data_IF_543575007472
#
_entry.id   IF_543575007472
#
_cell.length_a   1.000
_cell.length_b   1.000
_cell.length_c   1.000
_cell.angle_alpha   90.00
_cell.angle_beta   90.00
_cell.angle_gamma   90.00
#
_symmetry.space_group_name_H-M   'P 1'
#
loop_
_entity.id
_entity.type
_entity.pdbx_description
1 polymer ?
#
# COMPACT_ATOMS: atom_id res chain seq x y z
N UNK A 1 -9.13 -3.33 -13.49
CA UNK A 1 -9.12 -3.75 -12.02
C UNK A 1 -10.67 -2.93 -11.76
N UNK A 2 -11.19 -4.08 -10.46
CA UNK A 2 -12.35 -2.82 -10.19
C UNK A 2 -11.60 -2.04 -9.10
N UNK A 3 -12.49 -0.93 -8.74
CA UNK A 3 -12.11 -0.20 -7.72
C UNK A 3 -13.41 -0.13 -6.75
N UNK A 4 -13.35 -0.59 -5.45
CA UNK A 4 -14.07 -0.08 -4.44
C UNK A 4 -14.02 0.73 -3.48
N UNK A 5 -14.80 1.82 -2.85
CA UNK A 5 -14.54 3.06 -1.93
C UNK A 5 -15.73 2.52 -0.86
N UNK A 6 -15.15 2.64 -0.06
CA UNK A 6 -15.97 2.94 1.70
C UNK A 6 -16.76 3.97 1.47
N UNK A 7 -17.53 3.92 2.46
CA UNK A 7 -18.58 4.77 2.74
C UNK A 7 -17.79 6.09 3.60
N UNK A 8 -16.40 6.00 4.28
CA UNK A 8 -15.77 7.53 4.13
C UNK A 8 -15.07 7.98 3.10
N UNK A 9 -14.98 7.40 1.65
CA UNK A 9 -14.72 8.04 0.61
C UNK A 9 -15.66 9.32 0.22
N UNK A 10 -17.10 8.71 0.50
CA UNK A 10 -18.14 9.43 0.16
C UNK A 10 -18.78 10.39 1.13
N UNK A 11 -18.62 10.12 2.47
CA UNK A 11 -19.05 11.42 3.68
C UNK A 11 -18.37 12.12 3.70
N UNK A 12 -18.25 13.34 4.26
CA UNK A 12 -18.39 14.53 4.47
C UNK A 12 -17.39 14.34 5.70
N UNK A 13 -17.87 13.63 6.80
CA UNK A 13 -16.79 12.95 7.66
C UNK A 13 -16.01 11.87 7.63
N UNK A 14 -14.60 12.16 7.59
CA UNK A 14 -13.45 11.62 7.55
C UNK A 14 -13.35 10.48 9.22
N UNK A 15 -12.67 9.57 9.08
CA UNK A 15 -12.12 9.06 10.40
C UNK A 15 -11.41 10.13 10.91
N UNK A 16 -10.16 10.13 10.11
CA UNK A 16 -8.89 11.08 10.61
C UNK A 16 -8.71 12.38 10.24
N UNK A 17 -8.22 13.15 10.40
CA UNK A 17 -7.34 14.72 9.40
C UNK A 17 -6.86 14.19 8.26
N UNK A 18 -6.74 15.43 7.80
CA UNK A 18 -5.43 15.84 7.00
C UNK A 18 -4.37 15.40 6.85
N UNK A 19 -3.37 14.79 6.01
CA UNK A 19 -2.30 14.83 6.01
C UNK A 19 -1.39 16.08 5.87
N UNK A 20 -0.33 16.86 6.87
CA UNK A 20 0.48 18.35 6.58
C UNK A 20 1.09 18.27 5.17
N UNK A 21 1.37 17.37 5.02
CA UNK A 21 2.12 17.05 3.53
C UNK A 21 2.12 15.66 2.75
N UNK A 22 2.34 15.20 1.80
CA UNK A 22 1.74 13.94 1.23
C UNK A 22 3.54 13.77 0.22
N UNK A 23 4.41 13.29 1.14
CA UNK A 23 5.63 12.69 0.77
C UNK A 23 5.88 11.67 -0.26
N UNK A 24 4.66 10.53 0.29
CA UNK A 24 4.70 9.08 -0.76
C UNK A 24 4.34 8.29 -0.60
N UNK A 25 4.81 7.13 -1.14
CA UNK A 25 3.46 5.78 -0.77
C UNK A 25 4.41 4.86 0.21
N UNK A 26 4.20 4.09 1.00
CA UNK A 26 4.41 3.11 1.60
C UNK A 26 4.09 1.36 1.12
N UNK A 27 4.24 0.47 0.21
CA UNK A 27 3.90 -0.68 -0.33
C UNK A 27 4.47 -1.83 0.85
N UNK A 28 3.11 -1.92 1.61
CA UNK A 28 2.89 -3.32 2.43
C UNK A 28 2.60 -4.89 1.82
N UNK A 29 3.03 -5.41 2.99
CA UNK A 29 2.00 -7.13 2.40
C UNK A 29 1.72 -7.18 3.64
N UNK A 30 0.05 -7.58 3.45
CA UNK A 30 -1.18 -7.60 4.28
C UNK A 30 -0.26 -8.73 5.63
N UNK A 31 0.14 -9.76 5.28
CA UNK A 31 0.70 -11.09 5.64
C UNK A 31 -0.57 -11.86 5.87
N UNK A 32 -1.34 -12.03 5.14
CA UNK A 32 -2.85 -12.54 5.07
C UNK A 32 -3.38 -13.51 4.40
N UNK A 33 -4.03 -14.22 4.02
CA UNK A 33 -4.87 -14.69 3.14
C UNK A 33 -6.12 -13.66 2.75
N UNK A 34 -6.34 -13.00 2.72
CA UNK A 34 -7.34 -11.79 2.60
C UNK A 34 -7.16 -11.28 1.31
N UNK A 35 -8.21 -11.43 0.07
CA UNK A 35 -8.08 -10.74 -1.25
C UNK A 35 -8.52 -8.88 -0.63
N UNK A 36 -8.61 -8.02 -1.61
CA UNK A 36 -8.81 -6.51 -1.48
C UNK A 36 -10.31 -6.74 -0.89
N UNK A 37 -11.30 -7.24 -1.28
CA UNK A 37 -12.59 -7.65 -0.86
C UNK A 37 -13.19 -7.88 0.37
N UNK A 38 -12.18 -8.99 0.73
CA UNK A 38 -12.34 -9.09 2.00
C UNK A 38 -12.00 -8.69 3.18
N UNK A 39 -11.06 -7.14 3.25
CA UNK A 39 -10.99 -5.99 4.07
C UNK A 39 -12.09 -5.47 4.21
N UNK A 40 -12.87 -5.31 3.20
CA UNK A 40 -14.39 -4.43 3.41
C UNK A 40 -14.46 -4.69 4.59
N UNK A 41 -14.91 -6.44 5.25
CA UNK A 41 -16.08 -6.45 6.22
C UNK A 41 -14.74 -6.53 7.26
N UNK A 42 -14.05 -7.21 7.24
CA UNK A 42 -12.95 -7.09 8.17
C UNK A 42 -12.67 -5.82 8.80
N UNK A 43 -12.45 -4.43 8.17
CA UNK A 43 -12.16 -3.35 8.30
C UNK A 43 -13.68 -2.51 8.87
N UNK A 44 -14.65 -3.35 8.52
CA UNK A 44 -16.06 -3.17 8.91
C UNK A 44 -15.91 -3.19 10.52
N UNK A 45 -15.46 -4.67 10.87
CA UNK A 45 -15.61 -5.33 11.99
C UNK A 45 -14.30 -4.44 13.01
N UNK A 46 -13.52 -4.05 12.53
CA UNK A 46 -12.79 -3.04 13.23
C UNK A 46 -13.07 -1.99 13.55
N UNK A 47 -13.69 -1.51 12.83
CA UNK A 47 -14.68 -0.72 13.33
C UNK A 47 -15.87 -0.50 14.55
N UNK A 48 -16.67 -1.35 14.16
CA UNK A 48 -17.84 -2.19 15.45
C UNK A 48 -17.46 -2.27 16.36
N UNK A 49 -15.97 -3.08 16.48
CA UNK A 49 -15.57 -3.36 17.84
C UNK A 49 -14.28 -1.84 18.65
N UNK A 50 -14.35 -1.00 17.50
CA UNK A 50 -13.05 -0.09 17.95
C UNK A 50 -11.91 -0.10 17.99
N UNK A 51 -11.57 -0.87 17.22
CA UNK A 51 -9.80 -1.58 17.22
C UNK A 51 -9.21 -0.98 15.88
N UNK A 52 -9.71 0.31 15.24
CA UNK A 52 -9.00 0.81 14.20
C UNK A 52 -7.52 0.82 14.44
N UNK A 53 -6.98 1.38 16.01
CA UNK A 53 -5.60 1.50 16.12
C UNK A 53 -4.65 0.49 16.41
N UNK A 54 -5.24 -0.78 15.93
CA UNK A 54 -4.38 -1.80 16.00
C UNK A 54 -4.16 -1.59 14.63
N UNK A 55 -4.33 -0.65 13.66
CA UNK A 55 -3.79 -0.61 12.62
C UNK A 55 -4.38 -0.33 11.12
N UNK A 56 -4.58 0.38 10.07
CA UNK A 56 -5.07 0.48 8.93
C UNK A 56 -4.89 1.12 7.85
N UNK A 57 -4.57 1.06 6.33
CA UNK A 57 -4.10 1.72 4.88
C UNK A 57 -5.35 2.42 3.88
N UNK A 58 -4.74 3.43 3.20
CA UNK A 58 -5.43 4.14 2.25
C UNK A 58 -6.34 2.83 1.71
N UNK A 59 -5.32 1.61 0.73
CA UNK A 59 -5.79 0.70 -0.23
C UNK A 59 -5.41 -0.48 0.22
N UNK A 60 -5.84 -1.37 -0.46
CA UNK A 60 -6.03 -2.80 -0.23
C UNK A 60 -6.17 -3.55 -1.56
N UNK A 61 -5.16 -3.96 -2.18
CA UNK A 61 -4.61 -4.09 -3.34
C UNK A 61 -4.54 -5.90 -3.75
N UNK A 62 -5.24 -6.60 -4.71
CA UNK A 62 -4.95 -7.77 -5.24
C UNK A 62 -5.04 -7.39 -6.84
N UNK A 63 -4.84 -8.89 -7.61
CA UNK A 63 -4.61 -8.75 -9.19
C UNK A 63 -6.01 -8.26 -9.99
N UNK A 64 -6.94 -7.90 -9.05
CA UNK A 64 -8.71 -8.01 -9.78
C UNK A 64 -8.85 -6.94 -9.24
N UNK A 65 -8.88 -6.61 -7.97
CA UNK A 65 -9.25 -5.15 -7.03
C UNK A 65 -8.57 -4.73 -6.36
N UNK A 66 -8.52 -2.98 -6.34
CA UNK A 66 -8.69 -2.03 -4.87
C UNK A 66 -9.69 -1.91 -4.46
N UNK A 67 -9.05 -2.06 -3.21
CA UNK A 67 -10.41 -1.05 -2.34
C UNK A 67 -9.72 -0.27 -1.75
N UNK A 68 -10.14 1.00 -1.67
CA UNK A 68 -10.09 2.38 -1.67
C UNK A 68 -10.80 2.15 0.33
N UNK A 69 -10.01 2.03 1.36
CA UNK A 69 -10.84 2.22 2.82
C UNK A 69 -10.85 3.58 3.03
N UNK A 70 -9.95 4.26 3.05
CA UNK A 70 -9.91 6.17 3.18
C UNK A 70 -8.85 6.99 1.94
N UNK A 71 -9.89 8.04 1.63
CA UNK A 71 -8.73 8.84 0.79
C UNK A 71 -7.25 8.86 1.30
N UNK A 72 -6.88 8.88 0.14
CA UNK A 72 -5.48 9.62 0.27
C UNK A 72 -4.85 10.64 0.95
N UNK A 73 -5.59 11.69 1.05
CA UNK A 73 -5.14 12.89 1.28
C UNK A 73 -5.18 13.52 2.97
N UNK A 74 -5.75 11.85 3.81
CA UNK A 74 -5.87 11.79 5.36
C UNK A 74 -5.14 10.94 5.90
N UNK A 75 -4.92 11.23 7.08
CA UNK A 75 -3.72 10.47 8.49
C UNK A 75 -4.39 9.03 8.03
N UNK A 76 -3.56 7.91 8.20
CA UNK A 76 -3.92 6.55 8.00
C UNK A 76 -2.67 5.80 9.28
N UNK A 77 -3.36 5.20 9.97
CA UNK A 77 -2.26 4.13 10.97
C UNK A 77 -1.72 2.78 10.67
N UNK A 78 -0.79 3.12 9.44
CA UNK A 78 -0.08 1.80 8.92
C UNK A 78 1.31 1.22 9.30
N UNK A 79 1.76 2.10 9.54
CA UNK A 79 3.45 1.89 9.56
C UNK A 79 3.89 1.88 11.53
N UNK A 80 2.79 1.82 12.11
CA UNK A 80 3.22 1.89 13.50
C UNK A 80 4.32 3.07 13.98
N UNK A 81 4.78 4.63 13.04
CA UNK A 81 5.54 5.34 13.22
C UNK A 81 4.44 6.54 12.69
N UNK A 82 4.74 7.65 13.42
CA UNK A 82 3.68 8.94 13.55
C UNK A 82 3.92 9.28 12.32
N UNK A 83 5.54 9.70 11.92
CA UNK A 83 5.48 10.91 10.57
C UNK A 83 5.31 10.13 9.65
N UNK A 84 5.76 8.58 9.53
CA UNK A 84 5.15 7.62 8.28
C UNK A 84 3.61 7.84 7.93
N UNK A 85 2.86 7.89 9.07
CA UNK A 85 1.41 7.79 9.02
C UNK A 85 0.78 9.14 8.24
N UNK A 86 1.34 10.20 8.96
CA UNK A 86 0.76 11.51 8.94
C UNK A 86 1.86 11.88 7.37
N UNK A 87 2.68 11.10 6.73
CA UNK A 87 3.00 12.20 5.47
C UNK A 87 3.00 11.03 4.47
N UNK A 88 3.42 9.62 4.49
CA UNK A 88 3.21 8.63 3.47
C UNK A 88 1.35 7.85 3.06
N UNK A 89 1.33 7.57 1.84
CA UNK A 89 0.26 6.56 1.67
C UNK A 89 0.15 5.16 1.70
N UNK A 90 -0.21 4.52 2.65
CA UNK A 90 -0.17 3.21 3.05
C UNK A 90 -0.70 2.30 1.95
N UNK A 91 -0.41 1.56 0.87
CA UNK A 91 -0.89 0.16 0.08
C UNK A 91 -0.74 -1.35 0.53
N UNK A 92 -1.28 -1.74 0.91
CA UNK A 92 -1.52 -3.45 1.32
C UNK A 92 -1.57 -3.76 0.27
N UNK A 93 -0.58 -5.02 -0.12
CA UNK A 93 -0.77 -5.94 -1.19
C UNK A 93 -1.13 -7.30 -0.61
N UNK A 94 -2.39 -7.63 -1.24
CA UNK A 94 -3.43 -8.69 -0.68
C UNK A 94 -2.71 -10.20 -0.73
N UNK A 95 -3.06 -10.76 0.18
CA UNK A 95 -2.94 -12.46 -0.12
C UNK A 95 -0.99 -12.62 0.38
N UNK A 96 -0.32 -12.12 1.33
CA UNK A 96 1.39 -12.15 0.92
C UNK A 96 1.32 -12.80 1.78
N UNK A 97 0.68 -13.60 2.53
CA UNK A 97 0.94 -14.40 3.97
C UNK A 97 2.13 -15.59 3.17
N UNK A 98 2.96 -15.25 4.20
CA UNK A 98 4.37 -16.80 3.86
C UNK A 98 3.40 -17.65 3.68
N UNK A 99 3.56 -18.69 3.09
CA UNK A 99 3.20 -20.05 3.15
C UNK A 99 1.91 -20.08 2.65
N UNK A 100 1.35 -18.69 2.14
CA UNK A 100 -0.22 -18.45 2.17
C UNK A 100 -1.07 -19.59 1.04
N UNK A 101 -2.28 -18.89 0.66
CA UNK A 101 -3.14 -19.87 -0.18
C UNK A 101 -2.19 -18.87 -2.21
N UNK A 102 -2.07 -17.95 -2.37
CA UNK A 102 -1.27 -17.76 -3.09
C UNK A 102 0.22 -18.51 -3.35
N UNK A 103 0.76 -18.94 -4.97
CA UNK A 103 2.22 -19.33 -4.93
C UNK A 103 3.13 -17.92 -5.37
N UNK A 104 4.29 -17.54 -5.66
CA UNK A 104 4.84 -16.75 -5.70
C UNK A 104 4.66 -16.16 -7.04
N UNK A 105 4.54 -16.93 -8.01
CA UNK A 105 3.62 -16.38 -9.55
C UNK A 105 2.60 -15.68 -9.35
N UNK A 106 1.53 -16.13 -8.56
CA UNK A 106 0.50 -15.42 -8.04
C UNK A 106 0.60 -14.12 -7.32
N UNK A 107 1.43 -14.07 -6.21
CA UNK A 107 1.59 -13.36 -5.41
C UNK A 107 2.18 -12.01 -6.53
N UNK A 108 2.91 -12.21 -7.45
CA UNK A 108 3.64 -10.91 -8.16
C UNK A 108 2.05 -10.67 -9.32
N UNK A 109 1.27 -10.99 -8.95
CA UNK A 109 0.27 -10.48 -9.65
C UNK A 109 -0.57 -9.25 -9.33
N UNK A 110 -0.07 -9.79 -8.05
CA UNK A 110 -1.14 -9.00 -6.91
C UNK A 110 0.26 -7.71 -6.42
N UNK A 111 1.35 -7.54 -6.68
CA UNK A 111 2.23 -6.67 -6.68
C UNK A 111 2.65 -5.59 -7.71
N UNK A 112 2.34 -6.28 -9.34
CA UNK A 112 1.97 -5.64 -10.18
C UNK A 112 1.08 -4.55 -10.29
N UNK A 113 -0.59 -5.35 -9.68
CA UNK A 113 -1.34 -4.45 -9.47
C UNK A 113 -1.22 -3.09 -8.49
N UNK A 114 -0.23 -3.51 -7.12
CA UNK A 114 -0.28 -2.25 -6.55
C UNK A 114 0.91 -1.39 -7.21
N UNK A 115 2.37 -1.95 -7.33
CA UNK A 115 2.85 -0.93 -8.47
C UNK A 115 1.97 0.11 -9.50
N UNK A 116 1.31 -0.22 -9.79
CA UNK A 116 0.81 0.48 -10.71
C UNK A 116 -0.75 1.54 -9.79
N UNK A 117 -0.79 0.77 -8.52
CA UNK A 117 -1.89 1.86 -7.92
C UNK A 117 -0.83 3.01 -6.87
N UNK A 118 0.39 2.85 -6.43
CA UNK A 118 1.57 3.47 -6.09
C UNK A 118 1.73 4.37 -7.17
N UNK A 119 2.15 3.69 -8.77
CA UNK A 119 2.25 5.13 -9.87
C UNK A 119 1.24 6.14 -10.26
N UNK A 120 0.04 5.66 -9.75
CA UNK A 120 -0.89 6.95 -9.98
C UNK A 120 -1.32 7.48 -8.66
N UNK A 121 -1.12 6.97 -7.58
CA UNK A 121 -1.10 8.36 -6.62
C UNK A 121 -0.15 9.10 -6.57
N UNK A 122 1.04 8.80 -6.97
CA UNK A 122 2.29 9.42 -7.39
C UNK A 122 2.31 10.67 -8.26
N UNK A 123 1.70 9.95 -9.29
CA UNK A 123 0.89 10.65 -10.52
C UNK A 123 0.08 12.06 -10.06
N UNK A 124 -0.37 11.46 -9.15
CA UNK A 124 -1.70 12.80 -8.41
C UNK A 124 -1.56 13.99 -8.00
N UNK A 125 -0.28 13.44 -6.63
CA UNK A 125 0.55 14.18 -6.00
C UNK A 125 1.68 14.79 -7.00
N UNK A 126 2.07 14.72 -8.26
CA UNK A 126 3.52 15.68 -9.04
C UNK A 126 4.41 15.02 -8.34
N UNK A 127 4.50 13.85 -7.13
CA UNK A 127 5.64 13.34 -6.87
C UNK A 127 6.76 12.38 -7.94
N UNK A 128 7.92 12.73 -7.74
CA UNK A 128 8.62 12.00 -8.56
C UNK A 128 8.49 10.27 -7.76
N UNK A 129 9.24 9.18 -9.03
CA UNK A 129 9.25 7.40 -8.17
C UNK A 129 11.28 7.91 -7.96
N UNK A 130 11.05 7.92 -6.62
CA UNK A 130 12.49 7.42 -6.55
C UNK A 130 12.36 6.93 -4.82
N UNK A 131 13.71 6.69 -4.38
CA UNK A 131 14.09 6.15 -3.16
C UNK A 131 13.62 7.58 -1.89
N UNK A 132 13.36 8.83 -1.98
CA UNK A 132 11.85 9.49 -1.33
C UNK A 132 10.93 9.52 -1.20
N UNK A 133 9.87 8.59 -2.02
CA UNK A 133 8.90 9.09 -2.34
C UNK A 133 7.81 7.04 -2.36
N UNK A 134 9.46 6.46 -2.54
CA UNK A 134 8.61 4.72 -2.64
C UNK A 134 9.14 4.25 -1.09
N UNK A 135 8.41 3.70 -0.46
CA UNK A 135 9.26 2.98 0.94
C UNK A 135 9.11 2.17 1.28
N UNK A 136 9.15 1.22 2.24
CA UNK A 136 8.96 0.37 2.73
C UNK A 136 8.60 0.17 4.06
N UNK A 137 7.86 -0.33 4.54
CA UNK A 137 7.39 -0.17 6.35
C UNK A 137 8.87 -0.74 7.27
N UNK A 138 9.51 -1.73 7.06
CA UNK A 138 10.61 -1.41 7.50
C UNK A 138 11.98 -0.41 7.55
N UNK A 139 11.88 0.43 6.49
CA UNK A 139 12.50 1.64 7.02
C UNK A 139 11.85 2.89 7.89
N UNK A 140 10.56 2.20 9.05
CA UNK A 140 10.11 3.48 9.48
C UNK A 140 10.10 3.03 11.11
N UNK A 141 9.79 1.08 11.00
CA UNK A 141 9.42 0.28 11.99
C UNK A 141 10.49 -0.74 11.98
N UNK A 142 10.72 -1.15 13.12
CA UNK A 142 11.21 -2.52 13.49
C UNK A 142 10.16 -3.86 13.04
N UNK A 143 10.17 -4.14 11.96
CA UNK A 143 9.70 -5.30 11.49
C UNK A 143 9.53 -5.86 10.52
N UNK A 144 9.07 -7.08 9.81
CA UNK A 144 8.96 -7.90 8.67
C UNK A 144 8.60 -7.50 7.58
N UNK A 145 7.64 -6.36 7.89
CA UNK A 145 6.37 -6.19 6.42
C UNK A 145 7.69 -5.36 5.94
N UNK A 146 7.47 -5.40 4.44
CA UNK A 146 6.93 -6.17 3.33
C UNK A 146 7.80 -7.79 3.37
N UNK A 147 6.80 -8.67 4.18
CA UNK A 147 7.61 -10.25 3.80
C UNK A 147 7.98 -11.10 2.93
N UNK A 148 6.66 -11.25 2.37
CA UNK A 148 6.31 -11.74 1.05
C UNK A 148 7.38 -11.40 0.15
N UNK A 149 7.47 -9.93 -0.21
CA UNK A 149 8.35 -9.31 -1.41
C UNK A 149 10.10 -9.36 -0.76
N UNK A 150 9.91 -9.38 -0.25
CA UNK A 150 11.32 -9.44 1.21
C UNK A 150 12.09 -11.20 0.73
N UNK A 151 11.27 -12.11 1.23
CA UNK A 151 11.54 -13.42 0.91
C UNK A 151 11.91 -13.72 -0.91
N UNK A 152 10.68 -13.33 -1.31
CA UNK A 152 10.30 -13.30 -3.25
C UNK A 152 12.31 -12.69 -4.07
N UNK A 153 12.44 -11.52 -3.48
CA UNK A 153 13.24 -10.78 -4.67
C UNK A 153 14.56 -10.28 -3.69
N UNK A 154 14.92 -11.11 -2.45
CA UNK A 154 15.99 -10.57 -2.58
C UNK A 154 16.18 -12.18 -1.11
N UNK A 155 15.43 -13.42 -1.30
CA UNK A 155 16.01 -14.48 -0.72
C UNK A 155 16.38 -14.33 0.38
N UNK A 156 15.03 -14.27 1.47
CA UNK A 156 15.43 -14.01 3.07
C UNK A 156 17.10 -13.30 3.39
N UNK A 157 17.12 -12.41 2.79
CA UNK A 157 18.23 -12.03 2.76
C UNK A 157 18.80 -11.36 4.29
N UNK A 158 19.23 -10.84 5.37
CA UNK A 158 19.19 -10.32 6.44
C UNK A 158 19.02 -8.66 6.39
N UNK A 159 18.07 -8.23 7.52
CA UNK A 159 17.82 -6.61 7.36
C UNK A 159 18.78 -6.10 7.65
N UNK A 160 19.34 -5.09 6.56
CA UNK A 160 20.39 -4.22 6.59
C UNK A 160 19.93 -3.01 5.64
N UNK A 161 20.41 -1.88 5.76
CA UNK A 161 20.46 -0.51 4.57
C UNK A 161 20.53 -0.65 3.09
N UNK A 162 21.24 -1.81 2.97
CA UNK A 162 21.63 -2.28 1.36
C UNK A 162 20.79 -2.84 0.88
N UNK A 163 20.17 -4.23 1.76
CA UNK A 163 18.76 -4.70 1.30
C UNK A 163 18.08 -4.48 1.19
N UNK A 164 17.53 -3.25 2.33
CA UNK A 164 16.23 -2.52 2.24
C UNK A 164 16.40 -1.09 0.86
N UNK A 165 17.42 -1.03 0.62
CA UNK A 165 17.65 -0.31 -0.89
C UNK A 165 17.38 -0.89 -2.45
N UNK A 166 17.94 -2.37 -1.96
CA UNK A 166 17.56 -3.48 -2.96
C UNK A 166 16.52 -3.12 -3.70
N UNK A 167 15.29 -3.92 -2.39
CA UNK A 167 14.09 -4.21 -3.03
C UNK A 167 13.43 -2.65 -3.03
N UNK A 168 14.25 -1.64 -2.71
CA UNK A 168 13.04 -0.31 -2.81
C UNK A 168 13.61 0.19 -4.18
N UNK A 169 14.40 -0.26 -4.89
CA UNK A 169 14.78 0.21 -6.08
C UNK A 169 14.56 -0.55 -6.80
N UNK A 170 13.87 -2.41 -6.67
CA UNK A 170 12.78 -3.14 -7.19
C UNK A 170 11.72 -2.14 -7.47
N UNK A 171 11.01 -2.09 -6.62
CA UNK A 171 9.67 -1.22 -6.11
C UNK A 171 9.20 0.00 -7.27
N UNK A 172 10.68 1.09 -6.90
CA UNK A 172 10.98 1.78 -8.32
C UNK A 172 11.06 1.81 -9.41
N UNK A 173 11.64 0.62 -9.85
CA UNK A 173 11.67 0.67 -11.40
C UNK A 173 10.62 0.00 -11.59
N UNK A 174 9.53 -1.36 -11.17
CA UNK A 174 8.52 -1.77 -11.16
C UNK A 174 7.32 -0.16 -11.89
N UNK A 175 7.41 0.73 -10.22
CA UNK A 175 6.19 2.01 -10.27
C UNK A 175 6.86 2.74 -11.15
N UNK A 176 7.65 2.78 -11.63
CA UNK A 176 8.64 3.69 -12.90
C UNK A 176 7.46 3.41 -14.36
N UNK A 177 7.48 2.25 -14.61
CA UNK A 177 7.51 1.76 -15.84
C UNK A 177 5.90 1.85 -16.07
N UNK A 178 5.03 2.50 -14.74
CA UNK A 178 3.44 2.46 -14.79
C UNK A 178 3.24 4.20 -15.06
N UNK A 179 3.81 4.51 -14.33
CA UNK A 179 4.32 6.07 -14.37
C UNK A 179 4.70 6.74 -15.27
N UNK A 180 5.56 6.59 -16.45
CA UNK A 180 5.55 7.33 -17.49
C UNK A 180 4.24 6.96 -18.56
N UNK A 181 3.63 6.09 -18.29
CA UNK A 181 2.13 5.82 -19.00
C UNK A 181 0.68 5.73 -18.77
N UNK A 182 0.79 6.37 -17.39
CA UNK A 182 -0.42 6.96 -17.00
C UNK A 182 -1.18 7.77 -18.22
N UNK A 183 -1.98 7.20 -18.11
CA UNK A 183 -3.03 8.61 -19.16
C UNK A 183 -4.18 9.23 -18.42
N UNK A 184 -4.53 10.07 -18.56
CA UNK A 184 -5.25 11.32 -18.18
C UNK A 184 -6.79 10.02 -17.73
N UNK A 185 -7.19 9.50 -18.65
CA UNK A 185 -8.55 8.51 -18.04
C UNK A 185 -8.04 7.63 -16.90
N UNK A 186 -6.74 7.08 -16.91
CA UNK A 186 -6.50 6.20 -15.63
C UNK A 186 -6.52 6.59 -14.24
N UNK A 187 -6.18 8.39 -14.52
CA UNK A 187 -6.76 8.77 -13.17
C UNK A 187 -7.75 9.40 -12.57
N UNK A 188 -8.96 8.80 -13.34
CA UNK A 188 -10.09 9.17 -12.73
C UNK A 188 -10.60 7.88 -11.66
N UNK A 189 -9.97 6.93 -10.94
CA UNK A 189 -9.41 5.94 -9.96
C UNK A 189 -8.87 6.65 -8.58
N UNK A 190 -8.15 7.47 -8.84
CA UNK A 190 -7.86 7.73 -7.40
C UNK A 190 -8.05 9.54 -6.97
N UNK A 191 -9.64 9.43 -6.65
CA UNK A 191 -9.74 10.67 -6.29
C UNK A 191 -9.52 11.04 -4.80
#
# INVERSE_FOLDING_TARGET
MKHIYSKFYNQASKITELKSEILGVVLHDDAENNSAEDYIVWLQQRIDNNELEKGWACAYVDKQTCYWFHPSPYVEWHCGNTFANEHYIGIERCQSKMNGILSDEQFMKNEEASYWIAALLLKKYQLPVNRETVKLHKMFYDTECPARAWSMHLDNAPTNEDNMKMLQDYFIDKIKSYYVNIKESDMSVVG
#
